data_IF_388135530354
#
_entry.id   IF_388135530354
#
_cell.length_a   1.000
_cell.length_b   1.000
_cell.length_c   1.000
_cell.angle_alpha   90.00
_cell.angle_beta   90.00
_cell.angle_gamma   90.00
#
_symmetry.space_group_name_H-M   'P 1'
#
loop_
_entity.id
_entity.type
_entity.pdbx_description
1 polymer ?
#
# COMPACT_ATOMS: atom_id res chain seq x y z
N UNK A 1 11.91 17.92 15.94
CA UNK A 1 11.40 18.86 16.66
C UNK A 1 12.19 20.37 16.69
N UNK A 2 13.47 19.98 17.96
CA UNK A 2 13.86 21.55 17.97
C UNK A 2 15.02 22.00 16.94
N UNK A 3 15.27 21.20 16.16
CA UNK A 3 15.79 21.93 15.37
C UNK A 3 14.82 22.70 14.63
N UNK A 4 13.98 22.38 14.00
CA UNK A 4 12.86 22.95 13.18
C UNK A 4 12.28 24.27 13.95
N UNK A 5 12.25 24.23 15.23
CA UNK A 5 12.22 25.06 15.54
C UNK A 5 13.49 26.47 16.19
N UNK A 6 14.35 25.64 16.43
CA UNK A 6 15.61 26.74 15.82
C UNK A 6 15.93 27.52 14.41
N UNK A 7 15.23 26.77 13.32
CA UNK A 7 15.24 27.48 11.85
C UNK A 7 14.01 27.88 11.44
N UNK A 8 13.23 27.68 12.29
CA UNK A 8 12.03 28.95 12.04
C UNK A 8 12.22 30.09 12.69
N UNK A 9 12.88 30.10 14.01
CA UNK A 9 13.18 31.00 14.60
C UNK A 9 13.78 31.94 13.94
N UNK A 10 15.07 31.79 13.25
CA UNK A 10 16.35 32.60 12.85
C UNK A 10 15.87 32.74 11.36
N UNK A 11 14.59 32.59 10.28
CA UNK A 11 14.04 32.50 9.36
C UNK A 11 13.64 33.71 9.39
N UNK A 12 13.72 34.55 7.96
CA UNK A 12 13.24 35.69 8.08
C UNK A 12 12.05 36.18 7.30
N UNK A 13 11.44 34.35 6.84
CA UNK A 13 9.95 34.33 5.97
C UNK A 13 9.16 34.45 6.99
N UNK A 14 8.09 35.51 6.72
CA UNK A 14 6.80 35.80 7.74
C UNK A 14 6.04 35.00 7.40
N UNK A 15 5.59 33.97 8.70
CA UNK A 15 4.60 32.97 8.45
C UNK A 15 3.12 33.98 8.69
N UNK A 16 1.94 33.34 7.76
CA UNK A 16 0.81 34.12 8.16
C UNK A 16 0.37 33.58 9.30
N UNK A 17 0.01 32.17 9.73
CA UNK A 17 0.18 31.39 10.89
C UNK A 17 0.86 31.01 12.18
N UNK A 18 0.27 31.05 13.21
CA UNK A 18 1.30 30.77 14.15
C UNK A 18 1.34 28.85 14.14
N UNK A 19 2.78 28.66 14.44
CA UNK A 19 3.14 27.72 14.97
C UNK A 19 3.33 26.60 16.35
N UNK A 20 2.79 26.22 17.05
CA UNK A 20 2.80 25.42 17.98
C UNK A 20 3.45 24.00 17.99
N UNK A 21 4.55 24.23 18.94
CA UNK A 21 5.61 23.06 19.15
C UNK A 21 4.73 22.56 20.46
N UNK A 22 4.22 21.50 20.31
CA UNK A 22 4.00 20.52 21.44
C UNK A 22 4.99 19.22 22.25
N UNK A 23 5.55 19.68 22.96
CA UNK A 23 6.66 18.71 23.99
C UNK A 23 5.63 18.05 24.83
N UNK A 24 4.25 17.37 24.44
CA UNK A 24 3.88 16.61 25.55
C UNK A 24 4.36 15.35 25.69
N UNK A 25 4.34 14.31 26.80
CA UNK A 25 4.60 13.17 27.23
C UNK A 25 3.47 11.98 27.81
N UNK A 26 3.57 10.94 28.43
CA UNK A 26 2.64 10.04 29.00
C UNK A 26 1.93 9.60 27.49
N UNK A 27 2.56 9.56 26.18
CA UNK A 27 1.41 8.52 25.12
C UNK A 27 1.57 7.24 25.63
N UNK A 28 2.61 6.63 26.15
CA UNK A 28 3.42 5.75 26.65
C UNK A 28 2.25 4.91 27.83
N UNK A 29 1.21 5.66 28.49
CA UNK A 29 0.55 5.72 29.46
C UNK A 29 -0.99 5.71 28.55
N UNK A 30 -1.06 5.50 27.52
CA UNK A 30 -2.61 5.84 26.90
C UNK A 30 -2.50 7.55 26.37
N UNK A 31 -1.66 8.10 25.96
CA UNK A 31 -1.98 9.29 25.38
C UNK A 31 -2.44 10.58 26.48
N UNK A 32 -1.99 10.54 27.41
CA UNK A 32 -2.69 11.54 28.12
C UNK A 32 -2.53 12.85 28.30
N UNK A 33 -1.17 13.42 28.08
CA UNK A 33 -1.01 14.20 27.79
C UNK A 33 -1.89 15.27 26.58
N UNK A 34 -1.88 14.32 25.19
CA UNK A 34 -2.11 15.02 24.05
C UNK A 34 -3.79 15.03 24.25
N UNK A 35 -4.18 13.93 25.37
CA UNK A 35 -5.90 14.17 25.94
C UNK A 35 -6.21 15.54 26.57
N UNK A 36 -5.26 15.81 27.30
CA UNK A 36 -5.04 16.89 28.41
C UNK A 36 -5.41 18.06 27.45
N UNK A 37 -4.25 18.41 26.35
CA UNK A 37 -3.65 19.33 25.97
C UNK A 37 -5.34 19.92 24.94
N UNK A 38 -6.24 18.42 24.28
CA UNK A 38 -6.88 18.63 23.74
C UNK A 38 -8.55 19.18 23.66
N UNK A 39 -8.34 18.46 25.03
CA UNK A 39 -9.79 18.69 26.07
C UNK A 39 -10.10 19.94 26.93
N UNK A 40 -8.95 20.47 27.70
CA UNK A 40 -8.84 21.45 28.56
C UNK A 40 -7.98 23.02 28.00
N UNK A 41 -6.90 22.97 26.80
CA UNK A 41 -6.28 23.73 27.38
C UNK A 41 -6.67 24.83 26.27
N UNK A 42 -6.76 26.07 25.94
CA UNK A 42 -7.61 27.21 25.67
C UNK A 42 -6.97 27.18 23.93
N UNK A 43 -5.63 26.56 23.90
CA UNK A 43 -5.55 26.73 22.35
C UNK A 43 -5.44 25.54 21.40
N UNK A 44 -6.45 24.36 22.36
CA UNK A 44 -6.57 23.44 21.14
C UNK A 44 -7.59 23.61 20.11
N UNK A 45 -8.27 24.86 20.71
CA UNK A 45 -9.78 25.72 19.69
C UNK A 45 -8.83 26.30 18.75
N UNK A 46 -7.49 26.35 18.51
CA UNK A 46 -6.89 27.56 17.66
C UNK A 46 -6.42 26.35 16.42
N UNK A 47 -6.27 25.31 16.63
CA UNK A 47 -5.78 24.54 15.96
C UNK A 47 -6.53 24.23 14.77
N UNK A 48 -5.50 24.28 13.48
CA UNK A 48 -6.20 24.46 12.09
C UNK A 48 -5.83 22.67 11.40
N UNK A 49 -4.52 22.56 11.78
CA UNK A 49 -3.76 21.34 11.36
C UNK A 49 -2.87 20.92 12.00
N UNK A 50 -2.21 19.55 12.30
CA UNK A 50 -1.42 18.96 13.09
C UNK A 50 -0.21 18.20 12.29
N UNK A 51 0.90 18.13 12.42
CA UNK A 51 1.77 17.15 12.09
C UNK A 51 2.34 16.14 13.78
N UNK A 52 1.85 15.04 13.38
CA UNK A 52 2.21 13.90 14.35
C UNK A 52 3.34 13.30 14.00
N UNK A 53 4.68 13.32 14.93
CA UNK A 53 6.20 12.53 14.62
C UNK A 53 6.21 11.45 15.77
N UNK A 54 5.99 10.29 15.08
CA UNK A 54 6.20 9.09 15.58
C UNK A 54 7.56 8.51 15.34
N UNK A 55 7.71 7.11 16.06
CA UNK A 55 8.88 6.00 15.79
C UNK A 55 8.41 4.64 16.19
N UNK A 56 7.89 3.56 15.31
CA UNK A 56 7.97 2.17 15.82
C UNK A 56 8.66 1.69 15.83
N UNK A 57 10.25 2.03 15.26
CA UNK A 57 11.57 1.64 14.37
C UNK A 57 12.65 3.00 14.73
N UNK A 58 13.44 2.33 14.39
CA UNK A 58 14.79 3.41 14.77
C UNK A 58 15.56 4.16 13.05
N UNK A 59 14.62 4.60 12.51
CA UNK A 59 15.03 5.05 11.06
C UNK A 59 14.19 5.08 10.17
N UNK A 60 15.18 4.94 8.79
CA UNK A 60 14.48 4.61 7.79
C UNK A 60 13.95 6.20 7.44
N UNK A 61 12.77 5.24 6.30
CA UNK A 61 12.30 6.78 5.33
C UNK A 61 11.21 6.74 6.57
N UNK A 62 10.70 7.94 7.10
CA UNK A 62 9.40 8.28 7.82
C UNK A 62 7.87 7.91 6.60
N UNK A 63 7.33 6.96 6.95
CA UNK A 63 6.01 6.70 6.54
C UNK A 63 5.01 7.73 6.83
N UNK A 64 4.39 8.41 6.03
CA UNK A 64 2.98 8.35 5.96
C UNK A 64 1.93 7.93 6.91
N UNK A 65 1.56 7.30 7.81
CA UNK A 65 0.44 5.77 7.74
C UNK A 65 -0.45 6.48 8.23
N UNK A 66 -1.07 7.76 8.45
CA UNK A 66 -2.44 7.96 8.89
C UNK A 66 -2.58 9.62 8.75
N UNK A 67 -3.49 9.88 7.81
CA UNK A 67 -4.28 11.27 7.41
C UNK A 67 -5.63 11.33 8.45
N UNK A 68 -5.63 12.84 7.78
CA UNK A 68 -7.54 12.85 8.22
C UNK A 68 -7.90 13.66 9.66
N UNK A 69 -8.90 13.31 9.95
CA UNK A 69 -10.16 13.38 9.29
C UNK A 69 -10.31 14.27 8.07
N UNK A 70 -10.95 13.58 6.71
CA UNK A 70 -11.44 13.75 5.65
C UNK A 70 -10.98 15.03 5.05
N UNK A 71 -9.37 14.93 5.15
CA UNK A 71 -9.26 15.95 4.78
C UNK A 71 -8.09 16.32 3.68
N UNK A 72 -8.12 15.89 2.18
CA UNK A 72 -7.08 15.98 0.97
C UNK A 72 -6.80 16.52 0.56
N UNK A 73 -6.65 17.88 1.05
CA UNK A 73 -5.85 19.42 1.11
C UNK A 73 -4.38 19.06 1.96
N UNK A 74 -4.20 18.18 3.55
CA UNK A 74 -3.24 18.02 3.79
C UNK A 74 -2.30 16.86 2.79
N UNK A 75 -3.02 16.20 2.56
CA UNK A 75 -2.05 15.08 1.73
C UNK A 75 -1.59 15.30 0.60
N UNK A 76 -2.25 16.37 -0.41
CA UNK A 76 -1.48 17.21 -1.25
C UNK A 76 -0.69 18.13 -1.12
N UNK A 77 -0.69 19.03 0.12
CA UNK A 77 0.50 19.43 0.60
C UNK A 77 1.60 18.65 1.39
N UNK A 78 1.59 17.94 2.23
CA UNK A 78 2.23 17.04 1.87
C UNK A 78 3.35 16.43 0.46
N UNK A 79 2.47 15.93 0.03
CA UNK A 79 2.73 15.29 -1.23
C UNK A 79 3.53 16.88 -1.98
N UNK A 80 3.22 17.61 -2.18
CA UNK A 80 3.63 18.63 -3.13
C UNK A 80 4.72 19.25 -2.25
N UNK A 81 5.08 19.33 -0.85
CA UNK A 81 5.89 20.03 -0.22
C UNK A 81 7.18 19.37 0.70
N UNK A 82 7.08 18.13 0.84
CA UNK A 82 7.74 16.96 0.99
C UNK A 82 9.14 16.60 -0.21
N UNK A 83 10.39 17.12 0.50
CA UNK A 83 11.49 17.12 -0.57
C UNK A 83 11.82 15.74 -0.86
N UNK A 84 11.19 14.81 0.09
CA UNK A 84 11.08 13.37 0.08
C UNK A 84 10.10 12.50 0.69
N UNK A 85 9.02 12.44 -0.04
CA UNK A 85 7.98 12.09 0.23
C UNK A 85 7.74 10.43 0.30
N UNK A 86 7.11 9.97 1.31
CA UNK A 86 7.02 8.50 1.77
C UNK A 86 6.04 8.56 2.52
N UNK A 87 4.79 7.85 1.49
CA UNK A 87 3.48 7.58 2.26
C UNK A 87 2.67 6.21 1.58
N UNK A 88 1.87 5.66 2.66
CA UNK A 88 1.24 4.60 1.87
C UNK A 88 -0.46 4.22 2.56
N UNK A 89 -1.43 4.54 1.90
CA UNK A 89 -2.83 4.14 2.16
C UNK A 89 -3.44 2.92 2.35
N UNK A 90 -2.67 2.08 2.64
CA UNK A 90 -2.62 0.28 2.71
C UNK A 90 -1.92 0.73 4.51
N UNK A 91 -0.91 1.04 4.93
CA UNK A 91 -0.18 1.61 6.09
C UNK A 91 -1.59 2.10 6.80
N UNK A 92 -2.09 3.04 6.32
CA UNK A 92 -3.56 3.81 7.04
C UNK A 92 -4.48 2.89 7.31
N UNK A 93 -5.13 2.17 6.52
CA UNK A 93 -5.94 1.43 6.49
C UNK A 93 -5.50 -0.02 7.57
N UNK A 94 -4.73 -0.45 7.42
CA UNK A 94 -3.63 -1.79 8.21
C UNK A 94 -4.04 -0.80 9.92
N UNK A 95 -3.26 -0.07 9.98
CA UNK A 95 -3.34 0.69 11.28
C UNK A 95 -4.79 1.42 11.71
N UNK A 96 -5.59 1.95 10.91
CA UNK A 96 -6.83 2.26 11.12
C UNK A 96 -7.92 1.34 11.62
N UNK A 97 -7.55 -0.10 10.86
CA UNK A 97 -8.35 -1.50 11.11
C UNK A 97 -8.08 -1.95 12.96
N UNK A 98 -7.08 -1.79 13.81
CA UNK A 98 -6.90 -2.39 15.02
C UNK A 98 -6.27 -3.40 15.11
N UNK A 99 -5.75 -4.01 14.30
CA UNK A 99 -5.17 -5.46 13.92
C UNK A 99 -3.88 -4.99 14.57
N UNK A 100 -3.27 -3.69 14.55
CA UNK A 100 -1.74 -3.32 14.70
C UNK A 100 -2.82 -2.82 16.54
N UNK A 101 -2.42 -3.54 17.68
CA UNK A 101 -2.22 -3.10 18.77
C UNK A 101 -1.69 -2.04 19.44
N UNK A 102 -1.45 -0.83 18.77
CA UNK A 102 -0.60 0.54 19.02
C UNK A 102 -1.70 1.28 18.27
N UNK A 103 -1.66 2.51 19.17
CA UNK A 103 -2.32 4.19 19.11
C UNK A 103 -1.28 4.76 18.66
N UNK A 104 -1.58 6.58 18.87
CA UNK A 104 -0.67 7.42 18.69
C UNK A 104 -1.46 8.73 19.16
N UNK A 105 -0.80 10.00 19.31
CA UNK A 105 -1.18 11.04 19.79
C UNK A 105 -2.30 11.58 18.56
N UNK A 106 -2.49 11.63 17.11
CA UNK A 106 -3.19 11.41 15.94
C UNK A 106 -4.63 11.03 16.40
N UNK A 107 -4.73 10.02 17.28
CA UNK A 107 -6.18 9.36 17.29
C UNK A 107 -6.46 10.24 18.63
N UNK A 108 -5.92 11.38 19.45
CA UNK A 108 -7.06 12.08 20.09
C UNK A 108 -7.05 13.41 19.70
N UNK A 109 -6.21 13.72 18.46
CA UNK A 109 -6.42 15.06 17.70
C UNK A 109 -7.81 15.00 16.78
N UNK A 110 -7.63 13.60 16.54
CA UNK A 110 -9.10 13.33 15.49
C UNK A 110 -10.33 12.76 15.95
N UNK A 111 -10.28 12.24 16.98
CA UNK A 111 -11.48 12.09 17.77
C UNK A 111 -12.08 12.86 18.57
N UNK A 112 -11.46 13.34 19.34
CA UNK A 112 -11.43 14.31 20.72
C UNK A 112 -11.36 15.65 19.93
N UNK A 113 -10.63 16.18 19.26
CA UNK A 113 -10.70 17.33 18.64
C UNK A 113 -11.28 17.48 16.53
N UNK A 114 -11.42 16.65 16.40
CA UNK A 114 -11.53 16.73 14.96
C UNK A 114 -11.20 17.19 14.62
N UNK A 115 -9.57 17.76 14.43
CA UNK A 115 -8.94 18.66 13.65
C UNK A 115 -7.87 17.64 12.59
N UNK A 116 -7.78 17.73 11.58
CA UNK A 116 -7.50 17.10 10.34
C UNK A 116 -5.38 17.02 10.44
N UNK A 117 -5.20 15.79 10.63
CA UNK A 117 -3.45 16.20 10.42
C UNK A 117 -3.20 14.68 9.81
N UNK A 118 -1.37 14.60 9.62
CA UNK A 118 -0.96 13.32 9.38
C UNK A 118 0.28 13.70 10.34
N UNK A 119 0.19 11.63 10.27
CA UNK A 119 0.53 11.23 10.91
C UNK A 119 2.17 10.25 10.40
N UNK A 120 3.25 10.06 10.82
CA UNK A 120 4.72 9.88 10.10
C UNK A 120 5.59 9.62 11.30
N UNK A 121 6.04 8.13 10.92
CA UNK A 121 6.47 6.98 12.02
C UNK A 121 8.12 6.56 11.30
N UNK A 122 8.90 6.71 11.73
CA UNK A 122 10.02 5.45 11.59
C UNK A 122 9.64 4.15 11.48
N UNK A 123 10.14 3.35 10.59
CA UNK A 123 9.52 1.85 10.99
C UNK A 123 10.47 1.10 10.76
N UNK A 124 11.67 1.73 10.39
CA UNK A 124 13.03 0.55 10.21
C UNK A 124 13.37 -0.07 11.43
N UNK A 125 13.65 -1.55 11.21
CA UNK A 125 14.05 -1.80 12.08
C UNK A 125 13.14 -1.77 13.83
N UNK A 126 11.80 -1.96 13.51
CA UNK A 126 10.83 -1.74 14.72
C UNK A 126 10.58 -2.76 15.80
N UNK A 127 11.72 -4.38 15.70
CA UNK A 127 11.94 -5.21 16.56
C UNK A 127 12.63 -4.78 17.63
N UNK A 128 12.92 -3.80 17.79
CA UNK A 128 13.87 -3.24 18.78
C UNK A 128 12.78 -1.98 19.86
N UNK A 129 11.48 -1.51 19.07
CA UNK A 129 10.71 -0.11 19.44
C UNK A 129 10.23 -1.47 20.87
N UNK A 130 10.21 -0.56 21.93
CA UNK A 130 9.79 -0.43 23.50
C UNK A 130 10.67 -2.12 24.40
N UNK A 131 11.60 -1.93 23.75
CA UNK A 131 12.78 -2.86 24.23
C UNK A 131 14.12 -1.64 24.89
N UNK A 132 14.89 -2.26 26.06
CA UNK A 132 15.94 -2.05 26.36
C UNK A 132 16.99 -1.49 25.34
N UNK A 133 16.86 -2.19 24.06
CA UNK A 133 17.66 -1.67 22.86
C UNK A 133 17.38 -0.62 22.05
N UNK A 134 16.46 0.03 22.63
CA UNK A 134 16.48 1.25 21.34
C UNK A 134 16.89 2.30 22.35
N UNK A 135 18.03 2.30 21.59
CA UNK A 135 19.17 3.68 22.19
C UNK A 135 19.61 4.17 21.13
N UNK A 136 19.51 5.75 21.66
CA UNK A 136 20.34 6.83 20.65
C UNK A 136 21.27 6.40 19.84
N UNK A 137 22.11 5.79 19.83
CA UNK A 137 23.21 5.21 19.16
C UNK A 137 22.75 4.34 17.57
N UNK A 138 21.52 4.07 17.82
CA UNK A 138 20.51 3.03 16.55
C UNK A 138 20.28 4.10 16.12
N UNK A 139 19.88 5.20 15.91
CA UNK A 139 19.14 6.48 15.48
C UNK A 139 20.09 6.65 14.13
N UNK A 140 19.39 6.39 12.85
CA UNK A 140 20.34 6.85 11.97
C UNK A 140 20.32 8.39 11.45
N UNK A 141 21.26 8.98 11.57
CA UNK A 141 21.56 10.42 11.57
C UNK A 141 21.29 10.76 10.24
N UNK A 142 20.70 9.99 8.94
CA UNK A 142 20.15 10.33 7.46
C UNK A 142 18.81 10.00 7.43
N UNK A 143 18.11 9.56 8.57
CA UNK A 143 16.30 9.53 8.53
C UNK A 143 16.24 11.04 9.58
N UNK A 144 16.93 11.48 10.64
CA UNK A 144 16.75 12.75 11.35
C UNK A 144 16.82 13.47 9.91
N UNK A 145 17.86 13.65 9.24
CA UNK A 145 17.95 14.80 8.41
C UNK A 145 16.79 14.85 7.50
N UNK A 146 16.30 13.63 6.48
CA UNK A 146 15.21 13.67 5.76
C UNK A 146 14.22 13.67 6.54
N UNK A 147 13.55 13.33 7.51
CA UNK A 147 12.79 14.03 8.46
C UNK A 147 12.50 15.19 8.42
N UNK A 148 13.65 15.66 9.36
CA UNK A 148 13.96 17.09 9.46
C UNK A 148 13.55 18.27 8.06
N UNK A 149 13.78 17.77 6.54
CA UNK A 149 13.55 18.35 5.21
C UNK A 149 12.13 18.23 5.25
N UNK A 150 11.68 17.18 5.59
CA UNK A 150 10.33 16.59 5.08
C UNK A 150 9.63 17.90 6.13
N UNK A 151 9.76 17.39 7.16
CA UNK A 151 8.38 18.26 8.15
C UNK A 151 8.87 19.61 8.23
N UNK A 152 10.19 20.23 8.34
CA UNK A 152 10.24 22.00 7.65
C UNK A 152 9.46 22.24 6.53
N UNK A 153 9.66 21.77 5.37
CA UNK A 153 9.29 22.45 3.93
C UNK A 153 7.89 22.18 4.03
N UNK A 154 7.29 21.22 4.56
CA UNK A 154 5.54 20.54 4.92
C UNK A 154 5.21 21.82 6.14
N UNK A 155 5.42 22.27 6.88
CA UNK A 155 5.34 23.12 8.19
C UNK A 155 5.75 24.47 7.27
N UNK A 156 6.56 24.79 6.68
CA UNK A 156 6.30 25.83 5.94
C UNK A 156 5.19 26.42 5.13
N UNK A 157 4.80 25.20 4.30
CA UNK A 157 3.78 25.69 3.08
C UNK A 157 2.57 25.43 4.26
N UNK A 158 2.45 24.79 4.43
CA UNK A 158 0.67 24.97 5.98
C UNK A 158 0.95 26.06 6.26
N UNK A 159 2.14 27.07 7.26
CA UNK A 159 2.23 27.91 7.93
C UNK A 159 1.84 29.26 6.97
N UNK A 160 2.12 29.19 5.88
CA UNK A 160 2.08 30.02 4.54
C UNK A 160 1.06 29.81 3.71
N UNK A 161 0.18 29.05 4.04
CA UNK A 161 -0.87 28.60 3.17
C UNK A 161 -2.26 29.07 3.65
N UNK A 162 -3.22 30.07 2.30
CA UNK A 162 -4.46 30.65 2.79
C UNK A 162 -5.32 29.57 3.12
N UNK A 163 -5.28 28.38 2.48
CA UNK A 163 -5.81 26.86 2.75
C UNK A 163 -6.10 26.54 4.01
N UNK A 164 -5.00 27.22 4.60
CA UNK A 164 -4.81 26.43 6.18
C UNK A 164 -5.92 26.96 6.93
N UNK A 165 -6.06 28.39 6.77
CA UNK A 165 -7.62 29.22 7.39
C UNK A 165 -8.99 28.63 7.43
N UNK A 166 -9.26 27.97 5.90
CA UNK A 166 -10.19 27.59 5.60
C UNK A 166 -10.20 25.76 5.47
N UNK A 167 -9.34 25.60 6.50
CA UNK A 167 -9.10 23.65 5.68
C UNK A 167 -10.15 22.89 6.36
N UNK A 168 -11.18 23.35 6.78
CA UNK A 168 -12.71 22.97 7.29
C UNK A 168 -13.51 23.09 5.63
N UNK A 169 -12.94 23.75 4.99
CA UNK A 169 -13.82 23.97 3.48
C UNK A 169 -13.16 23.00 2.52
N UNK A 170 -12.18 22.62 2.86
CA UNK A 170 -11.35 21.50 1.89
C UNK A 170 -11.49 20.36 2.56
N UNK A 171 -12.32 19.91 3.18
CA UNK A 171 -13.13 18.40 3.77
C UNK A 171 -13.80 17.53 2.78
N UNK A 172 -13.09 17.01 1.51
CA UNK A 172 -14.28 16.42 0.79
C UNK A 172 -13.33 14.94 1.08
N UNK A 173 -13.47 14.05 1.97
CA UNK A 173 -13.58 12.97 2.27
C UNK A 173 -12.07 12.17 1.79
N UNK A 174 -11.84 11.29 2.03
CA UNK A 174 -11.30 10.07 2.06
C UNK A 174 -9.82 10.43 0.54
N UNK A 175 -8.61 10.34 0.82
CA UNK A 175 -7.69 10.39 -0.17
C UNK A 175 -6.91 8.59 -0.69
N UNK A 176 -6.57 8.27 -1.83
CA UNK A 176 -5.77 7.08 -2.39
C UNK A 176 -4.81 7.76 -2.17
N UNK A 177 -3.48 7.79 -1.82
CA UNK A 177 -2.32 8.13 -1.56
C UNK A 177 -1.05 6.89 -1.33
N UNK A 178 -0.72 7.00 -2.59
CA UNK A 178 1.02 5.47 -2.03
C UNK A 178 2.71 6.30 -3.02
N UNK A 179 3.28 5.50 -2.51
CA UNK A 179 4.60 5.65 -3.21
C UNK A 179 4.86 4.61 -4.24
N UNK A 180 5.12 5.37 -5.07
CA UNK A 180 6.01 4.95 -6.49
C UNK A 180 7.65 4.38 -6.10
N UNK A 181 7.72 2.96 -5.70
CA UNK A 181 9.36 2.36 -6.24
C UNK A 181 10.39 3.85 -5.46
N UNK A 182 9.66 4.49 -4.50
CA UNK A 182 10.62 5.90 -3.89
C UNK A 182 10.85 6.82 -4.98
N UNK A 183 9.86 6.78 -5.91
CA UNK A 183 10.40 8.20 -6.70
C UNK A 183 9.74 9.13 -6.33
N UNK A 184 8.15 9.00 -6.66
CA UNK A 184 7.33 10.14 -6.03
C UNK A 184 6.19 9.21 -5.41
N UNK A 185 5.26 9.99 -4.86
CA UNK A 185 3.68 9.48 -4.01
C UNK A 185 2.96 10.31 -5.14
N UNK A 186 1.44 9.35 -5.45
CA UNK A 186 0.47 9.81 -6.08
C UNK A 186 -0.55 9.89 -5.22
N UNK A 187 -1.16 10.51 -5.04
CA UNK A 187 -2.22 11.16 -4.65
C UNK A 187 -3.70 11.69 -5.00
N UNK A 188 -5.05 11.33 -5.32
CA UNK A 188 -6.05 11.86 -5.39
C UNK A 188 -7.29 11.48 -4.60
N UNK A 189 -8.30 11.93 -4.94
CA UNK A 189 -9.59 11.80 -4.07
C UNK A 189 -10.28 10.64 -4.16
N UNK A 190 -10.41 9.67 -3.15
CA UNK A 190 -10.82 8.34 -3.01
C UNK A 190 -11.91 8.25 -4.10
N UNK A 191 -13.20 9.43 -4.16
CA UNK A 191 -14.40 9.50 -4.94
C UNK A 191 -14.09 9.21 -6.96
N UNK A 192 -12.21 9.67 -7.07
CA UNK A 192 -12.20 9.26 -8.28
C UNK A 192 -11.36 7.97 -8.52
N UNK A 193 -10.78 7.38 -7.37
CA UNK A 193 -10.80 6.11 -7.42
C UNK A 193 -11.55 5.06 -7.70
N UNK A 194 -12.64 5.22 -6.90
CA UNK A 194 -14.16 4.58 -6.81
C UNK A 194 -14.31 4.33 -8.23
N UNK A 195 -14.69 5.66 -9.07
CA UNK A 195 -15.20 5.68 -10.59
C UNK A 195 -14.42 4.90 -11.51
N UNK A 196 -12.67 5.13 -11.12
CA UNK A 196 -11.29 4.71 -12.25
C UNK A 196 -12.02 3.44 -11.56
N UNK A 197 -11.68 2.33 -10.76
CA UNK A 197 -12.21 1.09 -9.84
C UNK A 197 -12.91 0.67 -10.71
N UNK A 198 -14.30 1.16 -10.79
CA UNK A 198 -15.48 0.75 -11.21
C UNK A 198 -15.50 0.47 -13.03
N UNK A 199 -14.83 1.76 -13.35
CA UNK A 199 -14.91 0.96 -14.93
C UNK A 199 -13.59 0.18 -15.69
N UNK A 200 -12.41 0.03 -14.77
CA UNK A 200 -11.59 -1.31 -14.91
C UNK A 200 -12.16 -2.03 -14.78
N UNK A 201 -12.92 -2.85 -13.45
CA UNK A 201 -13.91 -4.33 -13.54
C UNK A 201 -14.59 -4.13 -14.39
N UNK A 202 -15.44 -2.91 -15.15
CA UNK A 202 -16.54 -3.15 -15.91
C UNK A 202 -16.22 -3.60 -17.21
N UNK A 203 -14.71 -2.80 -17.65
CA UNK A 203 -14.02 -3.34 -18.62
C UNK A 203 -13.71 -5.14 -18.60
N UNK A 204 -13.11 -5.12 -17.65
CA UNK A 204 -12.43 -6.59 -17.56
C UNK A 204 -13.79 -8.11 -17.46
N UNK A 205 -14.98 -7.27 -17.00
CA UNK A 205 -16.01 -8.23 -16.99
C UNK A 205 -16.32 -8.26 -18.41
N UNK A 206 -16.69 -7.17 -18.99
CA UNK A 206 -16.89 -7.33 -20.57
C UNK A 206 -16.11 -8.00 -21.70
N UNK A 207 -14.80 -7.75 -20.84
CA UNK A 207 -13.51 -8.99 -21.86
C UNK A 207 -14.05 -10.48 -21.75
N UNK A 208 -14.21 -10.66 -19.95
CA UNK A 208 -14.30 -11.91 -20.31
C UNK A 208 -15.68 -12.21 -20.55
N UNK A 209 -16.92 -11.52 -20.31
CA UNK A 209 -18.05 -12.24 -21.32
C UNK A 209 -18.19 -12.23 -22.51
N UNK A 210 -17.40 -11.34 -23.38
CA UNK A 210 -17.12 -11.39 -24.77
C UNK A 210 -16.82 -12.80 -25.01
N UNK A 211 -15.93 -13.25 -24.39
CA UNK A 211 -14.92 -14.69 -24.59
C UNK A 211 -15.56 -15.71 -24.14
N UNK A 212 -16.26 -15.64 -23.16
CA UNK A 212 -17.06 -16.89 -22.62
C UNK A 212 -18.57 -16.81 -23.51
N UNK A 213 -19.03 -15.91 -24.27
CA UNK A 213 -20.25 -15.92 -24.61
C UNK A 213 -20.28 -16.17 -25.97
N UNK A 214 -18.99 -16.70 -26.99
CA UNK A 214 -19.00 -17.13 -28.00
C UNK A 214 -19.81 -17.94 -28.71
N UNK A 215 -20.44 -18.07 -29.53
CA UNK A 215 -21.83 -19.18 -29.88
C UNK A 215 -21.57 -20.22 -30.05
N UNK A 216 -20.16 -20.55 -30.55
CA UNK A 216 -19.70 -21.91 -31.30
C UNK A 216 -19.10 -23.01 -30.37
N UNK A 217 -19.18 -22.36 -29.55
CA UNK A 217 -18.49 -23.28 -28.02
C UNK A 217 -18.41 -23.14 -26.75
N UNK A 218 -19.86 -21.95 -26.45
CA UNK A 218 -20.00 -21.73 -25.03
C UNK A 218 -19.91 -22.68 -23.81
N UNK A 219 -20.91 -23.71 -24.04
CA UNK A 219 -20.94 -25.17 -23.24
C UNK A 219 -19.36 -25.69 -22.20
N UNK A 220 -18.36 -25.48 -23.33
CA UNK A 220 -17.54 -26.53 -23.08
C UNK A 220 -16.62 -25.27 -22.60
N UNK A 221 -16.69 -23.76 -23.17
CA UNK A 221 -15.61 -22.89 -22.97
C UNK A 221 -15.86 -22.53 -21.64
N UNK A 222 -17.00 -22.66 -20.95
CA UNK A 222 -17.72 -22.00 -19.27
C UNK A 222 -17.39 -22.96 -18.08
N UNK A 223 -17.13 -24.59 -18.74
CA UNK A 223 -16.78 -25.61 -17.45
C UNK A 223 -15.30 -25.39 -17.44
N UNK A 224 -14.57 -25.13 -18.82
CA UNK A 224 -13.03 -24.87 -18.64
C UNK A 224 -12.92 -23.73 -18.11
N UNK A 225 -13.05 -22.74 -17.93
CA UNK A 225 -12.94 -21.74 -17.59
C UNK A 225 -13.35 -21.50 -15.91
N UNK A 226 -14.34 -22.22 -15.44
CA UNK A 226 -14.66 -22.74 -13.75
C UNK A 226 -13.56 -23.28 -13.45
N UNK A 227 -13.32 -24.46 -14.34
CA UNK A 227 -12.14 -25.23 -13.69
C UNK A 227 -11.20 -24.96 -13.43
N UNK A 228 -10.69 -23.87 -14.56
CA UNK A 228 -9.54 -22.94 -14.28
C UNK A 228 -9.40 -22.04 -12.80
N UNK A 229 -10.47 -21.75 -12.77
CA UNK A 229 -10.48 -20.52 -11.78
C UNK A 229 -10.51 -21.37 -10.46
N UNK A 230 -11.34 -22.33 -10.33
CA UNK A 230 -11.28 -23.19 -9.42
C UNK A 230 -9.92 -23.96 -8.62
N UNK A 231 -8.50 -23.80 -10.12
CA UNK A 231 -7.89 -24.70 -9.68
C UNK A 231 -6.34 -23.63 -9.38
N UNK A 232 -7.39 -22.35 -10.18
CA UNK A 232 -6.07 -21.20 -9.48
C UNK A 232 -6.50 -20.80 -8.16
N UNK A 233 -7.56 -20.92 -7.44
CA UNK A 233 -7.55 -20.88 -5.84
C UNK A 233 -7.30 -21.70 -5.21
N UNK A 234 -6.75 -23.04 -5.57
CA UNK A 234 -6.90 -24.35 -4.91
C UNK A 234 -5.32 -24.23 -4.85
N UNK A 235 -4.69 -23.79 -6.55
CA UNK A 235 -2.88 -23.04 -6.36
C UNK A 235 -2.80 -22.46 -5.26
N UNK A 236 -3.10 -21.57 -4.96
CA UNK A 236 -2.65 -20.10 -4.34
C UNK A 236 -3.09 -20.95 -2.94
N UNK A 237 -4.37 -21.28 -2.53
CA UNK A 237 -3.99 -21.98 -1.02
C UNK A 237 -3.48 -23.09 -1.14
N UNK A 238 -2.96 -24.43 -1.46
CA UNK A 238 -1.99 -25.38 -1.27
C UNK A 238 -0.74 -24.25 -1.52
N UNK A 239 0.14 -23.48 -1.97
CA UNK A 239 1.08 -22.62 -1.57
C UNK A 239 0.98 -21.87 -0.33
N UNK A 240 0.26 -21.71 -0.15
CA UNK A 240 0.52 -20.55 1.32
C UNK A 240 -0.11 -22.14 2.29
N UNK A 241 -0.34 -23.30 2.00
CA UNK A 241 -0.52 -24.48 2.97
C UNK A 241 0.90 -24.47 3.15
N UNK A 242 1.65 -25.00 1.65
CA UNK A 242 3.50 -25.16 1.98
C UNK A 242 4.00 -24.10 2.20
N UNK A 243 3.85 -22.92 2.01
CA UNK A 243 4.62 -21.85 2.98
C UNK A 243 4.79 -22.05 4.28
N UNK A 244 3.49 -22.09 4.74
CA UNK A 244 3.36 -22.15 6.34
C UNK A 244 3.62 -23.71 7.11
N UNK A 245 4.04 -25.17 6.13
CA UNK A 245 4.69 -25.73 6.91
C UNK A 245 6.12 -25.35 6.34
N UNK A 246 6.54 -24.69 5.16
CA UNK A 246 8.26 -24.16 5.65
C UNK A 246 8.16 -23.50 7.14
N UNK A 247 7.46 -22.44 6.82
CA UNK A 247 7.78 -21.78 8.37
C UNK A 247 7.42 -22.23 9.73
N UNK A 248 6.87 -23.58 9.79
CA UNK A 248 6.48 -24.39 11.30
C UNK A 248 7.84 -24.65 11.28
N UNK A 249 8.24 -25.33 9.55
CA UNK A 249 9.78 -26.44 10.22
C UNK A 249 10.68 -25.41 10.50
N UNK A 250 10.56 -24.10 10.39
CA UNK A 250 11.91 -23.12 10.48
C UNK A 250 11.41 -22.47 11.98
N UNK A 251 10.19 -22.79 12.35
CA UNK A 251 10.45 -22.38 13.75
C UNK A 251 10.59 -23.60 14.70
N UNK A 252 10.49 -24.67 14.03
CA UNK A 252 10.74 -26.13 15.08
C UNK A 252 12.31 -26.42 14.72
N UNK A 253 13.45 -26.00 14.26
CA UNK A 253 14.41 -26.32 14.14
C UNK A 253 15.03 -24.50 15.00
N UNK A 254 14.45 -23.77 15.44
CA UNK A 254 14.70 -22.49 16.70
C UNK A 254 15.36 -21.45 15.77
N UNK A 255 15.11 -21.51 14.11
CA UNK A 255 15.50 -20.10 13.65
C UNK A 255 13.81 -19.63 12.96
N UNK A 256 13.23 -19.51 14.01
CA UNK A 256 11.99 -18.15 13.52
C UNK A 256 12.94 -17.36 13.55
N UNK A 257 12.32 -16.30 12.97
CA UNK A 257 12.37 -14.75 12.86
C UNK A 257 13.84 -14.52 11.81
N UNK A 258 14.36 -15.74 11.54
CA UNK A 258 16.01 -15.36 10.85
C UNK A 258 15.85 -15.21 9.75
N UNK A 259 14.38 -14.26 9.20
CA UNK A 259 14.24 -13.26 8.04
C UNK A 259 14.92 -11.99 8.51
N UNK A 260 14.86 -11.81 9.57
CA UNK A 260 15.16 -10.00 9.82
C UNK A 260 16.59 -9.74 9.92
N UNK A 261 17.17 -10.87 9.90
CA UNK A 261 18.86 -10.95 9.88
C UNK A 261 19.38 -11.20 7.94
N UNK A 262 18.47 -12.02 7.67
CA UNK A 262 18.16 -12.52 6.31
C UNK A 262 17.00 -12.65 4.97
N UNK A 263 16.90 -11.55 4.93
CA UNK A 263 15.55 -11.24 4.02
C UNK A 263 15.85 -12.09 2.93
N UNK A 264 17.20 -11.75 2.31
CA UNK A 264 16.96 -12.73 0.99
C UNK A 264 17.36 -13.69 0.71
N UNK A 265 17.56 -14.63 2.14
CA UNK A 265 17.41 -16.22 2.69
C UNK A 265 16.01 -16.72 2.73
N UNK A 266 14.99 -15.88 3.19
CA UNK A 266 13.98 -16.03 3.29
C UNK A 266 13.23 -15.95 2.24
N UNK A 267 13.21 -14.99 1.05
CA UNK A 267 13.17 -14.82 0.36
C UNK A 267 12.89 -16.14 -0.60
N UNK A 268 14.29 -16.31 -0.53
CA UNK A 268 15.05 -18.16 -1.94
C UNK A 268 14.28 -18.91 -1.30
N UNK A 269 14.05 -18.96 0.33
CA UNK A 269 13.38 -19.71 0.92
C UNK A 269 11.84 -20.31 0.38
N UNK A 270 11.03 -18.86 0.89
CA UNK A 270 9.23 -18.93 0.53
C UNK A 270 9.29 -19.22 -0.74
N UNK A 271 10.02 -18.24 -1.49
CA UNK A 271 9.36 -18.39 -2.86
C UNK A 271 9.78 -19.30 -3.56
N UNK A 272 10.74 -20.18 -3.39
CA UNK A 272 11.12 -21.26 -4.36
C UNK A 272 10.45 -22.22 -3.87
N UNK A 273 9.91 -22.22 -2.61
CA UNK A 273 8.49 -23.03 -2.42
C UNK A 273 7.23 -23.16 -2.91
N UNK A 274 7.00 -21.23 -3.17
CA UNK A 274 5.64 -21.24 -3.31
C UNK A 274 5.55 -21.48 -5.30
N UNK A 275 6.95 -21.24 -5.72
CA UNK A 275 7.09 -21.38 -7.26
C UNK A 275 6.73 -22.72 -7.56
N UNK A 276 7.71 -23.79 -6.71
CA UNK A 276 7.72 -25.09 -7.29
C UNK A 276 6.15 -26.10 -6.74
N UNK A 277 5.36 -24.97 -5.82
CA UNK A 277 3.86 -25.44 -5.73
C UNK A 277 3.09 -25.18 -6.59
N UNK A 278 3.25 -24.19 -7.51
CA UNK A 278 2.59 -23.21 -8.13
C UNK A 278 2.59 -23.79 -9.34
N UNK A 279 3.70 -24.01 -9.94
CA UNK A 279 3.98 -24.95 -10.83
C UNK A 279 3.20 -26.83 -11.01
N UNK A 280 3.81 -27.04 -9.50
CA UNK A 280 3.60 -28.54 -9.96
C UNK A 280 1.47 -28.54 -10.06
N UNK A 281 1.31 -27.66 -9.61
CA UNK A 281 -0.42 -27.47 -9.30
C UNK A 281 -0.83 -27.50 -11.08
N UNK A 282 -0.15 -26.12 -11.34
CA UNK A 282 -0.76 -26.13 -12.92
C UNK A 282 -0.20 -27.17 -13.54
N UNK A 283 0.78 -28.32 -13.66
CA UNK A 283 1.56 -28.90 -13.90
C UNK A 283 0.69 -30.25 -14.57
N UNK A 284 -0.26 -30.79 -12.95
CA UNK A 284 -0.99 -31.55 -12.43
C UNK A 284 -2.36 -30.77 -13.62
N UNK A 285 -2.71 -30.28 -12.90
CA UNK A 285 -3.79 -29.22 -14.15
C UNK A 285 -4.42 -29.82 -15.59
N UNK A 286 -2.58 -29.22 -16.45
CA UNK A 286 -2.60 -29.64 -17.52
C UNK A 286 -2.32 -31.17 -17.90
N UNK A 287 -1.82 -31.92 -16.78
CA UNK A 287 -1.85 -33.81 -17.00
C UNK A 287 -3.18 -34.62 -17.14
N UNK A 288 -4.62 -33.90 -15.98
CA UNK A 288 -5.60 -33.91 -16.04
C UNK A 288 -6.84 -34.14 -16.13
N UNK A 289 -6.48 -32.67 -16.58
CA UNK A 289 -7.96 -31.94 -16.70
C UNK A 289 -7.79 -31.03 -18.06
N UNK A 290 -6.52 -30.71 -18.72
CA UNK A 290 -6.35 -30.18 -19.99
C UNK A 290 -5.08 -30.82 -21.21
N UNK A 291 -5.51 -32.06 -20.88
CA UNK A 291 -4.17 -33.38 -21.24
C UNK A 291 -3.91 -32.66 -22.76
N UNK A 292 -5.17 -32.05 -23.72
CA UNK A 292 -4.89 -32.25 -25.52
C UNK A 292 -4.90 -31.01 -25.75
N UNK A 293 -4.75 -29.63 -24.86
CA UNK A 293 -4.63 -28.39 -25.16
C UNK A 293 -3.57 -27.78 -25.12
N UNK A 294 -3.68 -27.03 -26.53
CA UNK A 294 -2.18 -26.25 -27.15
C UNK A 294 -2.09 -25.22 -25.36
N UNK A 295 -1.08 -25.40 -25.43
CA UNK A 295 -0.24 -24.21 -24.21
C UNK A 295 -0.18 -23.14 -24.03
N UNK A 296 -0.43 -22.46 -25.23
CA UNK A 296 -1.42 -21.03 -25.67
C UNK A 296 -2.35 -20.79 -25.13
N UNK A 297 -3.23 -21.70 -25.51
CA UNK A 297 -4.69 -21.60 -25.02
C UNK A 297 -4.88 -21.51 -23.80
N UNK A 298 -4.24 -22.86 -23.16
CA UNK A 298 -4.14 -22.88 -21.26
C UNK A 298 -3.69 -21.64 -20.83
N UNK A 299 -2.78 -21.29 -21.41
CA UNK A 299 -2.31 -19.81 -20.57
C UNK A 299 -3.13 -18.89 -20.57
N UNK A 300 -4.07 -18.62 -21.61
CA UNK A 300 -5.09 -17.73 -21.96
C UNK A 300 -6.45 -18.12 -21.03
N UNK A 301 -6.39 -19.38 -20.65
CA UNK A 301 -7.65 -19.73 -19.88
C UNK A 301 -7.54 -19.30 -18.21
N UNK A 302 -5.82 -19.53 -18.05
CA UNK A 302 -5.73 -19.45 -16.49
C UNK A 302 -4.82 -17.29 -16.24
N UNK A 303 -4.92 -16.95 -17.15
CA UNK A 303 -4.76 -15.77 -17.70
C UNK A 303 -6.63 -15.10 -17.08
N UNK A 304 -7.17 -15.49 -17.88
CA UNK A 304 -8.78 -14.68 -17.51
C UNK A 304 -8.93 -15.23 -16.33
N UNK A 305 -9.11 -16.13 -15.82
CA UNK A 305 -9.33 -17.00 -14.01
C UNK A 305 -8.56 -16.00 -13.68
N UNK A 306 -7.65 -15.76 -13.50
CA UNK A 306 -6.53 -14.53 -12.68
C UNK A 306 -7.35 -13.46 -12.60
N UNK A 307 -7.85 -12.76 -14.03
CA UNK A 307 -8.09 -11.67 -14.49
C UNK A 307 -9.19 -11.39 -13.25
N UNK A 308 -10.55 -12.60 -13.39
CA UNK A 308 -11.80 -12.59 -12.94
C UNK A 308 -11.89 -12.63 -11.40
N UNK A 309 -10.75 -13.47 -10.54
CA UNK A 309 -10.66 -13.48 -9.30
C UNK A 309 -10.24 -11.97 -9.32
N UNK A 310 -8.98 -11.17 -9.66
CA UNK A 310 -9.05 -9.97 -9.13
C UNK A 310 -9.50 -8.37 -9.97
N UNK A 311 -10.84 -8.97 -10.96
CA UNK A 311 -11.70 -8.00 -11.15
C UNK A 311 -12.77 -8.14 -9.96
N UNK A 312 -13.18 -9.36 -9.59
CA UNK A 312 -13.94 -9.79 -8.28
C UNK A 312 -13.58 -8.83 -7.10
N UNK A 313 -12.13 -9.11 -6.68
CA UNK A 313 -11.81 -8.37 -5.30
C UNK A 313 -11.73 -6.95 -5.78
N UNK A 314 -11.30 -6.44 -6.84
CA UNK A 314 -11.79 -4.64 -7.10
C UNK A 314 -12.67 -4.40 -6.72
N UNK A 315 -13.48 -4.79 -7.03
CA UNK A 315 -15.40 -5.04 -6.76
C UNK A 315 -15.61 -5.10 -5.51
N UNK A 316 -15.44 -5.87 -4.92
CA UNK A 316 -15.89 -6.07 -3.37
C UNK A 316 -14.70 -4.76 -2.69
N UNK A 317 -13.68 -4.77 -2.97
CA UNK A 317 -12.74 -3.95 -2.19
C UNK A 317 -13.17 -2.22 -2.47
N UNK A 318 -13.56 -2.31 -3.57
CA UNK A 318 -14.41 -0.76 -3.59
C UNK A 318 -15.97 -0.55 -3.33
N UNK A 319 -16.29 -1.49 -3.19
CA UNK A 319 -18.01 -1.67 -2.70
C UNK A 319 -17.67 -1.33 -1.15
N UNK A 320 -16.56 -1.70 -0.54
CA UNK A 320 -16.56 -2.07 1.26
C UNK A 320 -15.73 -0.68 1.25
N UNK A 321 -15.46 0.31 0.42
CA UNK A 321 -14.90 1.72 0.57
C UNK A 321 -13.35 1.45 0.64
N UNK A 322 -12.49 1.12 0.42
CA UNK A 322 -11.34 0.62 1.17
C UNK A 322 -10.41 1.58 0.04
N UNK A 323 -9.68 2.58 -0.06
CA UNK A 323 -8.56 2.85 -0.82
C UNK A 323 -7.71 2.31 -1.10
N UNK A 324 -7.14 1.37 -0.28
CA UNK A 324 -6.47 0.27 -1.19
C UNK A 324 -6.70 -0.66 -2.15
N UNK A 325 -8.13 -0.77 -2.78
CA UNK A 325 -8.52 -0.98 -3.95
C UNK A 325 -7.62 -0.92 -5.02
N UNK A 326 -7.11 0.03 -5.25
CA UNK A 326 -6.03 0.73 -5.48
C UNK A 326 -5.18 -0.15 -6.70
N UNK A 327 -4.52 -1.35 -5.36
CA UNK A 327 -4.03 -2.30 -5.95
C UNK A 327 -4.42 -3.38 -6.81
N UNK A 328 -5.58 -4.02 -6.54
CA UNK A 328 -6.31 -4.68 -7.38
C UNK A 328 -6.58 -3.94 -8.75
N UNK A 329 -6.63 -2.50 -8.53
CA UNK A 329 -6.76 -1.83 -9.95
C UNK A 329 -5.99 -2.18 -10.96
N UNK A 330 -4.42 -1.87 -9.89
CA UNK A 330 -3.30 -2.42 -10.88
C UNK A 330 -3.36 -3.68 -11.56
N UNK A 331 -3.56 -4.34 -10.56
CA UNK A 331 -3.38 -6.27 -10.70
C UNK A 331 -4.74 -6.44 -12.30
N UNK A 332 -5.37 -5.71 -12.24
CA UNK A 332 -6.44 -5.54 -13.26
C UNK A 332 -5.61 -5.38 -14.83
N UNK A 333 -5.80 -3.57 -14.67
CA UNK A 333 -5.41 -2.75 -15.14
C UNK A 333 -4.07 -2.90 -16.21
N UNK A 334 -3.04 -3.32 -15.92
CA UNK A 334 -1.94 -3.57 -16.69
C UNK A 334 -2.14 -4.84 -17.34
N UNK A 335 -2.61 -5.95 -16.66
CA UNK A 335 -2.20 -6.95 -17.48
C UNK A 335 -3.26 -7.43 -18.62
N UNK A 336 -4.27 -6.83 -18.59
CA UNK A 336 -5.44 -7.10 -19.18
C UNK A 336 -5.04 -5.87 -20.59
N UNK A 337 -4.12 -4.59 -20.00
CA UNK A 337 -4.02 -3.50 -21.09
C UNK A 337 -2.56 -4.31 -21.95
N UNK A 338 -1.81 -4.96 -21.51
CA UNK A 338 -0.95 -5.75 -22.19
C UNK A 338 -1.33 -7.03 -22.92
N UNK A 339 -2.44 -7.58 -22.42
CA UNK A 339 -3.39 -8.37 -23.33
C UNK A 339 -4.07 -8.11 -24.51
N UNK A 340 -4.30 -6.67 -24.33
CA UNK A 340 -5.38 -6.23 -25.13
C UNK A 340 -4.07 -5.87 -26.45
N UNK A 341 -2.90 -4.91 -26.19
CA UNK A 341 -2.02 -4.41 -26.72
C UNK A 341 -0.89 -5.47 -27.70
N UNK A 342 -0.72 -6.72 -26.56
CA UNK A 342 -0.07 -8.22 -27.45
C UNK A 342 -0.88 -8.46 -28.34
N UNK A 343 -2.23 -8.90 -28.05
CA UNK A 343 -2.90 -9.53 -29.39
C UNK A 343 -2.93 -8.63 -30.63
N UNK A 344 -2.87 -7.28 -30.43
CA UNK A 344 -3.36 -6.55 -31.79
C UNK A 344 -1.92 -7.14 -32.41
N UNK A 345 -0.60 -7.25 -31.89
CA UNK A 345 0.68 -7.18 -32.61
C UNK A 345 0.94 -8.58 -33.12
N UNK A 346 0.37 -9.85 -32.20
CA UNK A 346 0.83 -11.30 -32.67
C UNK A 346 -0.25 -11.45 -34.20
N UNK A 347 -1.50 -10.73 -34.32
CA UNK A 347 -2.04 -10.65 -35.47
C UNK A 347 -1.36 -10.03 -36.40
N UNK A 348 -0.32 -8.92 -36.25
CA UNK A 348 0.54 -8.33 -37.24
C UNK A 348 1.81 -9.27 -37.51
N UNK A 349 2.82 -9.93 -36.40
CA UNK A 349 4.04 -9.97 -36.25
C UNK A 349 4.19 -11.74 -36.36
N UNK A 350 2.92 -12.76 -36.34
CA UNK A 350 3.22 -14.12 -35.89
C UNK A 350 4.01 -14.26 -34.76
N UNK A 351 4.63 -15.46 -34.16
CA UNK A 351 5.34 -16.32 -33.43
C UNK A 351 6.09 -16.38 -32.39
N UNK A 352 7.04 -15.04 -32.85
CA UNK A 352 8.44 -15.36 -32.55
C UNK A 352 8.67 -14.71 -31.17
N UNK A 353 7.53 -13.76 -30.59
CA UNK A 353 7.71 -12.60 -29.52
C UNK A 353 7.26 -13.07 -28.39
N UNK A 354 6.72 -14.46 -28.29
CA UNK A 354 6.28 -15.48 -27.42
C UNK A 354 7.05 -15.72 -25.94
N UNK A 355 8.19 -15.98 -25.95
CA UNK A 355 9.31 -15.81 -25.34
C UNK A 355 9.99 -14.79 -24.31
N UNK A 356 10.07 -13.24 -25.13
CA UNK A 356 10.24 -12.63 -24.31
C UNK A 356 9.87 -11.72 -23.51
N UNK A 357 8.51 -11.31 -23.79
CA UNK A 357 7.55 -11.11 -22.55
C UNK A 357 7.24 -11.63 -21.29
N UNK A 358 6.74 -12.81 -21.48
CA UNK A 358 6.47 -14.15 -20.11
C UNK A 358 7.88 -13.83 -19.20
N UNK A 359 8.67 -13.95 -19.34
CA UNK A 359 9.61 -13.83 -18.64
C UNK A 359 9.89 -12.46 -18.43
N UNK A 360 9.62 -11.45 -18.48
CA UNK A 360 9.43 -10.25 -18.47
C UNK A 360 8.33 -9.69 -17.04
N UNK A 361 7.47 -9.95 -17.55
CA UNK A 361 5.99 -9.81 -16.88
C UNK A 361 6.17 -10.55 -15.85
N UNK A 362 6.58 -11.85 -15.64
CA UNK A 362 6.13 -12.46 -14.11
C UNK A 362 7.01 -11.55 -13.22
N UNK A 363 8.79 -11.59 -13.82
CA UNK A 363 9.89 -10.66 -13.00
C UNK A 363 9.43 -9.34 -12.14
N UNK A 364 8.77 -8.60 -13.60
CA UNK A 364 8.42 -7.27 -12.54
C UNK A 364 6.85 -7.66 -12.00
N UNK A 365 6.05 -8.31 -11.96
CA UNK A 365 4.66 -8.82 -11.30
C UNK A 365 6.04 -9.26 -9.50
N UNK A 366 6.69 -9.51 -10.03
CA UNK A 366 7.50 -10.00 -8.35
C UNK A 366 8.47 -9.28 -7.98
N UNK A 367 8.60 -8.01 -8.58
CA UNK A 367 9.12 -7.06 -8.23
C UNK A 367 8.28 -6.08 -7.49
N UNK A 368 7.34 -6.10 -8.37
CA UNK A 368 6.32 -5.36 -7.75
C UNK A 368 5.29 -5.37 -6.33
N UNK A 369 5.48 -6.59 -5.89
CA UNK A 369 5.18 -7.62 -5.01
C UNK A 369 6.53 -7.68 -4.19
N UNK A 370 7.45 -7.50 -4.24
CA UNK A 370 8.43 -7.24 -3.53
C UNK A 370 9.19 -6.00 -2.94
N UNK A 371 8.20 -4.66 -3.85
CA UNK A 371 8.52 -3.11 -3.33
C UNK A 371 7.07 -2.52 -3.01
N UNK A 372 6.36 -3.27 -2.53
CA UNK A 372 4.99 -3.12 -1.51
C UNK A 372 5.34 -4.15 -0.34
#
# INVERSE_FOLDING_TARGET
>A
MLEILSTLSKSSEPLQHAVIFLFNGAEENILQASHGFITQHEWAKSIRAFINLEAAGVGGKELVFQTGPENPWLVQAYVSAAEHPFASVVAQEIFQSGIIPADTDFRIYRDFGNIPGIDLAFIENGYIYHTKYDTSDRILTDSIQRAGDNILAVLKYLATSDKLAKSFEYRHGNVVFFDILGLFVLAYPARVGTIMNYIIAAIAFIYLSKKILQPKTKVNNMKKFFTAFGLTLLSWLSTLVTVLIVAVFISLIGRSLSWYSHFYVSMSLYGTAATAKLILVHTLAKKFYYKNMNDQYLGDVFFDASLMFWAIALTVLTQIGLCSAFICTLWVAFPLFTKLMIHKEFRQKGKNLFLFFHFHDVLKIVTLALAM
#
